data_IF_695750650340
#
_entry.id   IF_695750650340
#
_cell.length_a   1.000
_cell.length_b   1.000
_cell.length_c   1.000
_cell.angle_alpha   90.00
_cell.angle_beta   90.00
_cell.angle_gamma   90.00
#
_symmetry.space_group_name_H-M   'P 1'
#
loop_
_entity.id
_entity.type
_entity.pdbx_description
1 polymer ?
2 non-polymer ?
3 non-polymer ?
4 water ?
#
# COMPACT_ATOMS: atom_id res chain seq x y z
N UNK A 3 10.13 -13.87 20.50
CA UNK A 3 9.39 -12.97 19.58
C UNK A 3 10.30 -12.05 18.76
N UNK A 4 9.93 -11.85 17.50
CA UNK A 4 10.66 -10.95 16.62
C UNK A 4 10.11 -9.52 16.75
N UNK A 5 10.91 -8.56 16.31
CA UNK A 5 10.54 -7.16 16.47
C UNK A 5 9.55 -6.72 15.39
N UNK A 6 8.35 -6.20 15.78
CA UNK A 6 7.36 -5.84 14.76
C UNK A 6 7.84 -4.77 13.76
N UNK A 7 8.80 -3.92 14.15
CA UNK A 7 9.28 -2.88 13.22
C UNK A 7 10.01 -3.46 11.99
N UNK A 8 10.32 -4.76 12.04
CA UNK A 8 10.98 -5.39 10.90
C UNK A 8 10.14 -5.36 9.60
N UNK A 9 8.83 -5.10 9.73
CA UNK A 9 7.92 -4.97 8.58
C UNK A 9 8.32 -3.80 7.70
N UNK A 10 9.08 -2.85 8.24
CA UNK A 10 9.56 -1.71 7.47
C UNK A 10 10.86 -1.97 6.69
N UNK A 11 11.50 -3.12 6.89
CA UNK A 11 12.81 -3.38 6.36
C UNK A 11 12.92 -3.13 4.86
N UNK A 12 12.09 -3.79 4.07
CA UNK A 12 12.24 -3.71 2.61
C UNK A 12 11.69 -2.44 2.05
N UNK A 13 10.74 -1.82 2.76
CA UNK A 13 10.31 -0.49 2.43
C UNK A 13 11.45 0.49 2.52
N UNK A 14 12.24 0.43 3.59
CA UNK A 14 13.39 1.31 3.73
C UNK A 14 14.51 1.01 2.71
N UNK A 15 14.86 -0.26 2.55
CA UNK A 15 15.91 -0.62 1.58
C UNK A 15 15.48 -0.19 0.18
N UNK A 16 14.21 -0.45 -0.18
CA UNK A 16 13.75 -0.08 -1.49
C UNK A 16 13.78 1.42 -1.69
N UNK A 17 13.40 2.22 -0.68
CA UNK A 17 13.41 3.68 -0.86
C UNK A 17 14.81 4.19 -1.24
N UNK A 18 15.85 3.50 -0.77
CA UNK A 18 17.23 3.90 -1.01
C UNK A 18 17.80 3.34 -2.32
N UNK A 19 17.02 2.59 -3.10
CA UNK A 19 17.54 1.88 -4.28
C UNK A 19 18.09 2.78 -5.40
N UNK A 20 17.61 4.02 -5.47
CA UNK A 20 18.00 4.95 -6.52
C UNK A 20 19.07 5.94 -6.07
N UNK A 21 19.55 5.80 -4.84
CA UNK A 21 20.54 6.71 -4.27
C UNK A 21 20.16 7.30 -2.91
N UNK A 22 21.06 8.16 -2.42
CA UNK A 22 21.03 8.59 -1.03
C UNK A 22 19.80 9.44 -0.71
N UNK A 23 19.30 9.25 0.51
CA UNK A 23 18.18 9.99 1.08
C UNK A 23 18.50 10.35 2.53
N UNK A 24 17.99 11.50 2.98
CA UNK A 24 18.06 11.89 4.37
C UNK A 24 16.98 11.15 5.15
N UNK A 25 17.07 11.18 6.49
CA UNK A 25 16.01 10.57 7.31
C UNK A 25 14.67 11.28 7.12
N UNK A 26 14.75 12.61 7.01
CA UNK A 26 13.59 13.45 6.65
C UNK A 26 12.92 12.97 5.37
N UNK A 27 13.73 12.76 4.32
CA UNK A 27 13.25 12.29 3.01
C UNK A 27 12.53 10.93 3.19
N UNK A 28 13.16 10.01 3.92
CA UNK A 28 12.56 8.69 4.17
C UNK A 28 11.24 8.81 4.92
N UNK A 29 11.27 9.55 6.04
CA UNK A 29 10.06 9.84 6.81
C UNK A 29 8.97 10.47 5.92
N UNK A 30 9.36 11.42 5.09
CA UNK A 30 8.41 12.04 4.15
C UNK A 30 7.74 11.02 3.22
N UNK A 31 8.52 10.11 2.65
CA UNK A 31 7.93 9.06 1.81
C UNK A 31 6.87 8.23 2.54
N UNK A 32 7.11 7.92 3.82
CA UNK A 32 6.12 7.19 4.61
C UNK A 32 4.83 7.98 4.86
N UNK A 33 4.93 9.31 4.87
CA UNK A 33 3.75 10.15 4.97
C UNK A 33 3.04 10.42 3.63
N UNK A 34 3.69 10.09 2.50
CA UNK A 34 3.09 10.23 1.15
C UNK A 34 2.54 8.86 0.76
N UNK A 35 2.84 8.41 -0.46
CA UNK A 35 2.12 7.29 -1.04
C UNK A 35 2.38 6.01 -0.33
N UNK A 36 3.61 5.84 0.16
CA UNK A 36 4.01 4.62 0.77
C UNK A 36 3.17 4.31 1.99
N UNK A 37 2.87 5.33 2.79
CA UNK A 37 1.94 5.22 3.92
C UNK A 37 0.50 4.80 3.59
N UNK A 38 0.10 4.95 2.34
CA UNK A 38 -1.24 4.54 1.95
C UNK A 38 -1.36 3.03 1.78
N UNK A 39 -0.30 2.36 1.38
CA UNK A 39 -0.34 0.90 1.19
C UNK A 39 0.68 0.11 2.03
N UNK A 40 1.62 0.80 2.68
CA UNK A 40 2.59 0.17 3.55
C UNK A 40 2.83 1.08 4.76
N UNK A 41 1.78 1.24 5.55
CA UNK A 41 1.81 2.19 6.67
C UNK A 41 2.88 1.84 7.71
N UNK A 42 3.54 2.90 8.19
CA UNK A 42 4.49 2.79 9.27
C UNK A 42 3.88 3.41 10.50
N UNK A 43 4.19 2.82 11.64
CA UNK A 43 4.03 3.52 12.90
C UNK A 43 5.25 4.44 12.95
N UNK A 44 5.03 5.75 12.89
CA UNK A 44 6.15 6.61 12.61
C UNK A 44 7.30 6.49 13.65
N UNK A 45 7.00 6.07 14.88
CA UNK A 45 8.01 5.80 15.91
C UNK A 45 9.01 4.68 15.58
N UNK A 46 8.63 3.83 14.63
CA UNK A 46 9.40 2.66 14.20
C UNK A 46 10.38 2.93 13.07
N UNK A 47 10.23 4.05 12.36
CA UNK A 47 11.10 4.30 11.19
C UNK A 47 12.57 4.51 11.54
N UNK A 48 12.89 5.43 12.44
CA UNK A 48 14.31 5.67 12.79
C UNK A 48 14.94 4.46 13.52
N UNK A 49 14.20 3.82 14.41
CA UNK A 49 14.81 2.59 14.94
C UNK A 49 15.16 1.52 13.92
N UNK A 50 14.28 1.32 12.96
CA UNK A 50 14.53 0.31 11.94
C UNK A 50 15.68 0.74 11.04
N UNK A 51 15.72 2.02 10.67
CA UNK A 51 16.91 2.55 9.97
C UNK A 51 18.20 2.22 10.69
N UNK A 52 18.23 2.44 12.01
CA UNK A 52 19.40 2.16 12.81
C UNK A 52 19.75 0.66 12.74
N UNK A 53 18.74 -0.19 12.85
CA UNK A 53 19.00 -1.62 12.80
C UNK A 53 19.61 -2.02 11.48
N UNK A 54 19.08 -1.51 10.38
CA UNK A 54 19.60 -1.88 9.07
C UNK A 54 21.01 -1.34 8.79
N UNK A 55 21.32 -0.21 9.42
CA UNK A 55 22.69 0.35 9.39
C UNK A 55 23.64 -0.56 10.17
N UNK A 56 23.20 -0.93 11.36
CA UNK A 56 24.02 -1.74 12.20
C UNK A 56 24.20 -3.15 11.61
N UNK A 57 23.26 -3.61 10.81
CA UNK A 57 23.36 -4.90 10.10
C UNK A 57 24.17 -4.82 8.81
N UNK A 58 24.67 -3.65 8.48
CA UNK A 58 25.53 -3.44 7.32
C UNK A 58 24.80 -3.31 5.99
N UNK A 59 23.48 -3.16 6.03
CA UNK A 59 22.67 -3.06 4.77
C UNK A 59 22.63 -1.62 4.26
N UNK A 60 22.77 -0.67 5.19
CA UNK A 60 22.74 0.76 4.90
C UNK A 60 23.97 1.39 5.57
N UNK A 61 24.49 2.43 4.96
CA UNK A 61 25.48 3.26 5.61
C UNK A 61 25.03 4.72 5.57
N UNK A 62 25.57 5.53 6.48
CA UNK A 62 25.25 6.96 6.47
C UNK A 62 26.52 7.78 6.47
N UNK A 63 26.41 8.99 5.90
CA UNK A 63 27.41 10.02 6.11
C UNK A 63 26.78 11.26 6.79
N UNK A 73 23.15 16.96 8.27
CA UNK A 73 22.13 15.91 8.23
C UNK A 73 22.75 14.54 7.85
N UNK A 74 22.32 13.47 8.54
CA UNK A 74 22.67 12.11 8.12
C UNK A 74 22.04 11.87 6.76
N UNK A 75 22.84 11.28 5.87
CA UNK A 75 22.39 10.88 4.54
C UNK A 75 22.69 9.42 4.42
N UNK A 76 21.65 8.64 4.10
CA UNK A 76 21.74 7.18 4.04
C UNK A 76 21.84 6.63 2.63
N UNK A 77 22.63 5.56 2.44
CA UNK A 77 22.65 4.84 1.18
C UNK A 77 22.72 3.34 1.40
N UNK A 78 22.33 2.59 0.38
CA UNK A 78 22.52 1.12 0.39
C UNK A 78 23.97 0.74 0.25
N UNK A 79 24.40 -0.30 0.99
CA UNK A 79 25.69 -0.92 0.80
C UNK A 79 25.51 -2.02 -0.26
N UNK A 80 26.60 -2.60 -0.71
CA UNK A 80 26.47 -3.76 -1.59
C UNK A 80 25.63 -4.85 -0.95
N UNK A 81 25.82 -5.06 0.37
CA UNK A 81 25.03 -6.07 1.10
C UNK A 81 23.55 -5.72 1.08
N UNK A 82 23.23 -4.45 1.29
CA UNK A 82 21.84 -4.02 1.24
C UNK A 82 21.18 -4.18 -0.13
N UNK A 83 21.92 -3.88 -1.18
CA UNK A 83 21.44 -4.08 -2.56
C UNK A 83 21.11 -5.55 -2.79
N UNK A 84 22.01 -6.42 -2.33
CA UNK A 84 21.81 -7.88 -2.45
C UNK A 84 20.57 -8.36 -1.64
N UNK A 85 20.39 -7.80 -0.45
CA UNK A 85 19.30 -8.16 0.46
C UNK A 85 17.97 -7.78 -0.22
N UNK A 86 17.94 -6.60 -0.81
CA UNK A 86 16.77 -6.12 -1.57
C UNK A 86 16.48 -6.99 -2.79
N UNK A 87 17.54 -7.26 -3.54
CA UNK A 87 17.42 -8.07 -4.72
C UNK A 87 16.87 -9.46 -4.39
N UNK A 88 17.47 -10.12 -3.42
CA UNK A 88 17.06 -11.49 -3.08
C UNK A 88 15.55 -11.54 -2.71
N UNK A 89 15.10 -10.51 -1.97
CA UNK A 89 13.69 -10.40 -1.58
C UNK A 89 12.80 -10.18 -2.79
N UNK A 90 13.22 -9.29 -3.68
CA UNK A 90 12.44 -8.99 -4.91
C UNK A 90 12.22 -10.23 -5.73
N UNK A 91 13.26 -11.04 -5.88
CA UNK A 91 13.10 -12.20 -6.76
C UNK A 91 12.59 -13.48 -6.09
N UNK A 92 12.49 -13.47 -4.76
CA UNK A 92 11.99 -14.62 -3.98
C UNK A 92 10.50 -14.87 -4.30
N UNK A 93 10.14 -16.11 -4.60
CA UNK A 93 8.74 -16.47 -4.83
C UNK A 93 8.20 -17.01 -3.50
N UNK A 94 7.06 -16.48 -3.11
CA UNK A 94 6.35 -16.83 -1.88
C UNK A 94 4.96 -17.30 -2.25
N UNK A 95 4.38 -18.22 -1.47
CA UNK A 95 2.95 -18.51 -1.64
C UNK A 95 2.12 -17.25 -1.41
N UNK A 96 0.96 -17.15 -2.04
CA UNK A 96 0.13 -16.00 -1.74
C UNK A 96 -0.37 -16.11 -0.30
N UNK A 97 -0.39 -14.98 0.39
CA UNK A 97 -0.81 -15.10 1.76
C UNK A 97 -2.31 -15.33 1.99
N UNK A 98 -2.60 -15.67 3.23
CA UNK A 98 -3.97 -15.86 3.71
C UNK A 98 -4.75 -14.58 3.52
N UNK A 99 -6.04 -14.74 3.26
CA UNK A 99 -6.89 -13.60 3.00
C UNK A 99 -7.00 -12.73 4.21
N UNK A 100 -6.89 -11.43 3.93
CA UNK A 100 -6.90 -10.38 4.92
C UNK A 100 -8.32 -10.24 5.45
N UNK A 101 -8.48 -10.21 6.77
CA UNK A 101 -9.81 -10.09 7.37
C UNK A 101 -10.46 -8.77 7.02
N UNK A 102 -11.62 -8.83 6.37
CA UNK A 102 -12.42 -7.64 6.02
C UNK A 102 -13.68 -7.73 6.88
N UNK A 103 -13.78 -6.87 7.89
CA UNK A 103 -14.89 -6.94 8.83
C UNK A 103 -16.23 -6.76 8.16
N UNK A 104 -16.28 -5.92 7.12
CA UNK A 104 -17.51 -5.77 6.38
C UNK A 104 -17.98 -7.08 5.80
N UNK A 105 -17.04 -7.86 5.31
CA UNK A 105 -17.34 -9.13 4.64
C UNK A 105 -17.82 -10.16 5.65
N UNK A 106 -17.32 -10.12 6.88
CA UNK A 106 -17.92 -10.95 7.95
C UNK A 106 -19.41 -10.58 8.21
N UNK A 107 -19.72 -9.28 8.22
CA UNK A 107 -21.08 -8.84 8.36
C UNK A 107 -21.94 -9.38 7.20
N UNK A 108 -21.38 -9.29 5.98
CA UNK A 108 -22.08 -9.80 4.81
C UNK A 108 -22.37 -11.32 4.94
N UNK A 109 -21.43 -12.07 5.51
CA UNK A 109 -21.62 -13.50 5.73
C UNK A 109 -22.85 -13.78 6.61
N UNK A 110 -23.10 -12.88 7.56
CA UNK A 110 -24.21 -12.99 8.51
C UNK A 110 -25.39 -12.14 8.17
N UNK A 111 -25.49 -11.78 6.89
CA UNK A 111 -26.60 -10.93 6.42
C UNK A 111 -28.02 -11.47 6.74
N UNK A 112 -28.13 -12.77 7.00
CA UNK A 112 -29.46 -13.31 7.34
C UNK A 112 -30.06 -12.64 8.60
N UNK A 113 -29.22 -12.08 9.45
CA UNK A 113 -29.67 -11.40 10.66
C UNK A 113 -30.17 -9.99 10.44
N UNK A 114 -30.18 -9.55 9.17
CA UNK A 114 -30.68 -8.22 8.78
C UNK A 114 -31.90 -8.32 7.88
N UNK A 115 -32.82 -7.35 8.05
CA UNK A 115 -33.92 -7.22 7.14
C UNK A 115 -33.41 -6.70 5.78
N UNK A 116 -34.25 -6.78 4.77
CA UNK A 116 -33.92 -6.26 3.44
C UNK A 116 -33.50 -4.80 3.55
N UNK A 117 -34.27 -3.99 4.27
CA UNK A 117 -33.89 -2.59 4.40
C UNK A 117 -32.59 -2.40 5.16
N UNK A 118 -32.39 -3.15 6.25
CA UNK A 118 -31.14 -3.03 7.00
C UNK A 118 -29.94 -3.46 6.14
N UNK A 119 -30.12 -4.48 5.32
CA UNK A 119 -29.06 -4.94 4.43
C UNK A 119 -28.75 -3.86 3.39
N UNK A 120 -29.80 -3.27 2.84
CA UNK A 120 -29.62 -2.23 1.86
C UNK A 120 -28.87 -1.06 2.53
N UNK A 121 -29.22 -0.73 3.75
CA UNK A 121 -28.57 0.42 4.40
C UNK A 121 -27.09 0.12 4.69
N UNK A 122 -26.80 -1.08 5.13
CA UNK A 122 -25.41 -1.53 5.38
C UNK A 122 -24.54 -1.46 4.13
N UNK A 123 -25.06 -2.00 3.04
CA UNK A 123 -24.33 -2.04 1.78
C UNK A 123 -24.21 -0.65 1.11
N UNK A 124 -25.24 0.19 1.27
CA UNK A 124 -25.25 1.56 0.75
C UNK A 124 -24.19 2.37 1.47
N UNK A 125 -24.09 2.21 2.78
CA UNK A 125 -23.07 2.95 3.56
C UNK A 125 -21.66 2.57 3.05
N UNK A 126 -21.44 1.28 2.83
CA UNK A 126 -20.17 0.80 2.38
C UNK A 126 -19.87 1.32 0.97
N UNK A 127 -20.86 1.30 0.09
CA UNK A 127 -20.69 1.79 -1.28
C UNK A 127 -20.26 3.27 -1.27
N UNK A 128 -20.94 4.08 -0.49
CA UNK A 128 -20.65 5.52 -0.52
C UNK A 128 -19.21 5.77 -0.04
N UNK A 129 -18.82 5.05 0.99
CA UNK A 129 -17.44 5.17 1.49
C UNK A 129 -16.41 4.69 0.47
N UNK A 130 -16.66 3.57 -0.19
CA UNK A 130 -15.73 3.06 -1.18
C UNK A 130 -15.66 3.99 -2.41
N UNK A 131 -16.78 4.60 -2.79
CA UNK A 131 -16.75 5.54 -3.92
C UNK A 131 -15.91 6.76 -3.59
N UNK A 132 -15.99 7.20 -2.33
CA UNK A 132 -15.22 8.36 -1.89
C UNK A 132 -13.72 8.00 -1.85
N UNK A 133 -13.37 6.81 -1.37
CA UNK A 133 -11.99 6.36 -1.43
C UNK A 133 -11.48 6.29 -2.87
N UNK A 134 -12.31 5.74 -3.74
CA UNK A 134 -11.98 5.68 -5.15
C UNK A 134 -11.71 7.04 -5.73
N UNK A 135 -12.57 8.03 -5.40
CA UNK A 135 -12.33 9.43 -5.79
C UNK A 135 -10.99 9.97 -5.37
N UNK A 136 -10.60 9.71 -4.13
CA UNK A 136 -9.31 10.11 -3.63
C UNK A 136 -8.15 9.46 -4.40
N UNK A 137 -8.30 8.16 -4.68
CA UNK A 137 -7.26 7.46 -5.45
C UNK A 137 -7.15 8.00 -6.87
N UNK A 138 -8.29 8.30 -7.47
CA UNK A 138 -8.30 8.90 -8.79
C UNK A 138 -7.59 10.28 -8.79
N UNK A 139 -7.76 11.08 -7.74
CA UNK A 139 -6.98 12.31 -7.53
C UNK A 139 -5.48 12.09 -7.49
N UNK A 140 -5.04 11.06 -6.72
CA UNK A 140 -3.65 10.72 -6.66
C UNK A 140 -3.11 10.26 -8.01
N UNK A 141 -3.95 9.53 -8.74
CA UNK A 141 -3.61 9.01 -10.08
C UNK A 141 -3.41 10.16 -11.07
N UNK A 142 -4.33 11.12 -11.04
CA UNK A 142 -4.20 12.28 -11.91
C UNK A 142 -2.97 13.12 -11.59
N UNK A 143 -2.58 13.16 -10.31
CA UNK A 143 -1.38 13.91 -9.91
C UNK A 143 -0.14 13.23 -10.49
N UNK A 144 -0.12 11.92 -10.35
CA UNK A 144 0.97 11.12 -10.87
C UNK A 144 1.08 11.32 -12.37
N UNK A 145 -0.06 11.27 -13.04
CA UNK A 145 -0.03 11.29 -14.48
C UNK A 145 0.15 12.66 -15.05
N UNK A 146 0.12 13.69 -14.22
CA UNK A 146 0.44 15.06 -14.67
C UNK A 146 1.92 15.27 -15.05
N UNK A 147 2.78 14.28 -14.83
CA UNK A 147 4.15 14.27 -15.38
C UNK A 147 4.19 14.33 -16.92
N UNK A 148 5.28 14.88 -17.44
CA UNK A 148 5.47 15.07 -18.89
C UNK A 148 5.73 13.76 -19.61
N UNK A 149 6.61 12.95 -19.04
CA UNK A 149 7.09 11.74 -19.69
C UNK A 149 6.01 10.64 -19.70
N UNK A 150 5.69 10.10 -20.90
CA UNK A 150 4.61 9.12 -20.96
C UNK A 150 4.92 7.86 -20.11
N UNK A 151 3.87 7.20 -19.65
CA UNK A 151 4.06 6.02 -18.75
C UNK A 151 4.41 4.79 -19.54
N UNK A 152 5.41 4.07 -19.05
CA UNK A 152 5.85 2.80 -19.59
C UNK A 152 6.72 2.10 -18.57
N UNK A 153 7.11 0.87 -18.89
CA UNK A 153 7.99 0.12 -18.03
C UNK A 153 9.27 0.88 -17.62
N UNK A 154 9.84 1.65 -18.57
CA UNK A 154 11.10 2.36 -18.40
C UNK A 154 10.94 3.68 -17.67
N UNK A 155 9.71 4.10 -17.40
CA UNK A 155 9.50 5.34 -16.65
C UNK A 155 10.00 5.22 -15.22
N UNK A 156 10.65 6.26 -14.67
CA UNK A 156 11.07 6.19 -13.27
C UNK A 156 9.90 6.10 -12.32
N UNK A 157 8.73 6.52 -12.78
CA UNK A 157 7.50 6.42 -12.00
C UNK A 157 6.69 5.13 -12.19
N UNK A 158 7.24 4.12 -12.83
CA UNK A 158 6.45 2.93 -13.12
C UNK A 158 6.00 2.24 -11.82
N UNK A 159 6.90 2.13 -10.83
CA UNK A 159 6.51 1.49 -9.60
C UNK A 159 5.34 2.15 -8.87
N UNK A 160 5.36 3.50 -8.85
CA UNK A 160 4.29 4.28 -8.25
C UNK A 160 2.98 4.02 -9.04
N UNK A 161 3.10 4.01 -10.36
CA UNK A 161 1.96 3.66 -11.24
C UNK A 161 1.37 2.31 -10.92
N UNK A 162 2.23 1.33 -10.66
CA UNK A 162 1.76 -0.01 -10.35
C UNK A 162 0.95 -0.01 -9.06
N UNK A 163 1.44 0.61 -8.00
CA UNK A 163 0.71 0.55 -6.71
C UNK A 163 -0.62 1.35 -6.83
N UNK A 164 -0.60 2.45 -7.58
CA UNK A 164 -1.79 3.25 -7.71
C UNK A 164 -2.85 2.60 -8.60
N UNK A 165 -2.45 2.03 -9.72
CA UNK A 165 -3.42 1.35 -10.59
C UNK A 165 -3.99 0.14 -9.87
N UNK A 166 -3.15 -0.57 -9.12
CA UNK A 166 -3.62 -1.69 -8.36
C UNK A 166 -4.76 -1.25 -7.42
N UNK A 167 -4.52 -0.16 -6.69
CA UNK A 167 -5.48 0.37 -5.72
C UNK A 167 -6.78 0.83 -6.36
N UNK A 168 -6.65 1.50 -7.48
CA UNK A 168 -7.79 1.98 -8.28
C UNK A 168 -8.65 0.80 -8.73
N UNK A 169 -8.00 -0.22 -9.29
CA UNK A 169 -8.71 -1.43 -9.77
C UNK A 169 -9.39 -2.14 -8.62
N UNK A 170 -8.68 -2.25 -7.49
CA UNK A 170 -9.19 -2.93 -6.31
C UNK A 170 -10.48 -2.26 -5.82
N UNK A 171 -10.42 -0.95 -5.69
CA UNK A 171 -11.58 -0.22 -5.18
C UNK A 171 -12.70 -0.13 -6.20
N UNK A 172 -12.40 0.05 -7.50
CA UNK A 172 -13.45 -0.02 -8.54
C UNK A 172 -14.18 -1.35 -8.52
N UNK A 173 -13.43 -2.43 -8.38
CA UNK A 173 -14.02 -3.75 -8.28
C UNK A 173 -14.90 -3.93 -7.04
N UNK A 174 -14.48 -3.39 -5.93
CA UNK A 174 -15.25 -3.45 -4.70
C UNK A 174 -16.55 -2.70 -4.90
N UNK A 175 -16.48 -1.52 -5.52
CA UNK A 175 -17.64 -0.72 -5.78
C UNK A 175 -18.58 -1.47 -6.71
N UNK A 176 -18.06 -2.06 -7.77
CA UNK A 176 -18.94 -2.78 -8.69
C UNK A 176 -19.64 -3.96 -8.03
N UNK A 177 -18.92 -4.68 -7.18
CA UNK A 177 -19.49 -5.78 -6.45
C UNK A 177 -20.59 -5.28 -5.50
N UNK A 178 -20.34 -4.20 -4.76
CA UNK A 178 -21.39 -3.67 -3.90
C UNK A 178 -22.62 -3.26 -4.70
N UNK A 179 -22.42 -2.62 -5.85
CA UNK A 179 -23.55 -2.25 -6.71
C UNK A 179 -24.36 -3.51 -7.10
N UNK A 180 -23.66 -4.57 -7.49
CA UNK A 180 -24.30 -5.83 -7.89
C UNK A 180 -25.16 -6.38 -6.76
N UNK A 181 -24.64 -6.31 -5.53
CA UNK A 181 -25.35 -6.86 -4.38
C UNK A 181 -26.55 -5.99 -4.03
N UNK A 182 -26.40 -4.66 -4.11
CA UNK A 182 -27.51 -3.77 -3.83
C UNK A 182 -28.63 -4.04 -4.85
N UNK A 183 -28.25 -4.36 -6.09
CA UNK A 183 -29.29 -4.68 -7.07
C UNK A 183 -30.02 -5.99 -6.72
N UNK A 184 -29.30 -6.94 -6.18
CA UNK A 184 -29.92 -8.19 -5.66
C UNK A 184 -30.81 -7.95 -4.44
N UNK A 185 -30.38 -7.09 -3.53
CA UNK A 185 -31.18 -6.73 -2.35
C UNK A 185 -32.47 -6.05 -2.88
N UNK A 186 -32.32 -5.25 -3.95
CA UNK A 186 -33.44 -4.50 -4.57
C UNK A 186 -33.98 -5.17 -5.84
N UNK A 187 -34.18 -6.48 -5.73
CA UNK A 187 -34.62 -7.27 -6.86
C UNK A 187 -35.98 -6.79 -7.34
N UNK A 188 -36.18 -6.81 -8.66
CA UNK A 188 -37.48 -6.45 -9.24
C UNK A 188 -38.57 -7.32 -8.65
X LIG B 1 -3.96 1.89 -1.41
X LIG B 1 -3.42 0.78 -1.78
X LIG B 1 -4.97 1.94 -0.69
X LIG B 1 -3.43 3.16 -1.87
X LIG B 1 -2.35 3.26 -2.61
X LIG B 1 -1.84 4.54 -3.10
X LIG B 1 -0.72 4.48 -3.90
X LIG B 1 -0.17 5.60 -4.49
X LIG B 1 -0.76 6.86 -4.23
X LIG B 1 -1.86 6.94 -3.40
X LIG B 1 -2.43 5.80 -2.86
X LIG B 1 -0.16 7.94 -4.79
X LIG C 1 -33.53 -12.81 4.42
X LIG C 1 -34.95 -12.94 4.22
X LIG C 1 -33.21 -11.81 5.52
X LIG C 1 -31.83 -11.53 5.52
X LIG C 1 -33.76 -12.25 6.89
X LIG C 1 -33.32 -13.53 7.30
#
# INVERSE_FOLDING_TARGET
GSAKDPMRVLKYAILGLLRKGELSGYDITSYFKEELGQFWSAKHSQIYPELKKLTDEGFITFRTTIQGTKLEKKMYTLTDSGKQELHDWLIRHQPIPETVKDEFMLKAYFISSLSRQEASDLFTDQLLKRKAKLSDLQGSYEKLMASAEPMSFSSPDFGHYLVLTKALEREKNYVSWLESILAMIDED
HC4 C1 O1 O2 C2 C3 C1' C2' C3' C4' C5' C6' O4'
GOL C1 O1 C2 O2 C3 O3
#
